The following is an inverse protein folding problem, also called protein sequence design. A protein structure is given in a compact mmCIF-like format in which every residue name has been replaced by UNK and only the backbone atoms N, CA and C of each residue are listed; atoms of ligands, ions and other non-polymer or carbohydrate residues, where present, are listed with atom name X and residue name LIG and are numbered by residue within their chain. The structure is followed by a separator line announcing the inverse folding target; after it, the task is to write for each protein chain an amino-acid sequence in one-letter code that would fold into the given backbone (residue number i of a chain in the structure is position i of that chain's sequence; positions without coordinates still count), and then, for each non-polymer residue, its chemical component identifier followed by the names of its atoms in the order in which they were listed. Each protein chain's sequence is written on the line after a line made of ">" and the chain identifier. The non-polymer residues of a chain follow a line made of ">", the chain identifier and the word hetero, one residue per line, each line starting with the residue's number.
data_IF_259003432235
#
_entry.id   IF_259003432235
#
_cell.length_a   1.000
_cell.length_b   1.000
_cell.length_c   1.000
_cell.angle_alpha   90.00
_cell.angle_beta   90.00
_cell.angle_gamma   90.00
#
_symmetry.space_group_name_H-M   'P 1'
#
loop_
_entity.id
_entity.type
_entity.pdbx_description
1 polymer ?
#
# COMPACT_ATOMS: atom_id res chain seq x y z
N UNK A 1 -29.98 -2.76 16.81
CA UNK A 1 -28.74 -2.43 15.83
C UNK A 1 -27.33 -2.14 16.73
N UNK A 2 -26.73 -3.41 15.78
CA UNK A 2 -25.18 -3.36 15.89
C UNK A 2 -24.25 -2.29 14.91
N UNK A 3 -23.43 -1.58 15.45
CA UNK A 3 -22.79 -0.52 14.85
C UNK A 3 -21.51 -0.75 14.87
N UNK A 4 -20.27 -0.94 13.95
CA UNK A 4 -19.19 -1.39 13.56
C UNK A 4 -18.44 -0.18 13.10
N UNK A 5 -17.67 0.67 13.88
CA UNK A 5 -17.03 1.63 13.83
C UNK A 5 -15.21 0.70 13.33
N UNK A 6 -15.11 1.26 11.87
CA UNK A 6 -13.87 1.03 11.25
C UNK A 6 -12.80 2.23 11.47
N UNK A 7 -13.30 3.50 10.32
CA UNK A 7 -12.61 4.44 10.32
C UNK A 7 -11.23 4.59 9.40
N UNK A 8 -11.38 3.63 8.33
CA UNK A 8 -10.52 2.81 7.67
C UNK A 8 -10.62 3.26 5.82
N UNK A 9 -9.29 3.83 5.84
CA UNK A 9 -9.31 3.57 4.02
C UNK A 9 -9.67 2.14 3.53
N UNK A 10 -11.24 2.39 2.47
CA UNK A 10 -10.92 1.19 2.34
C UNK A 10 -10.94 0.98 0.25
N UNK A 11 -11.43 0.00 -0.64
CA UNK A 11 -11.46 0.27 -1.90
C UNK A 11 -12.54 0.92 -2.44
N UNK A 12 -12.36 1.32 -3.58
CA UNK A 12 -13.88 1.80 -3.88
C UNK A 12 -14.78 1.54 -4.05
N UNK A 13 -15.04 -0.29 -4.30
CA UNK A 13 -16.26 -0.71 -4.45
C UNK A 13 -16.68 -1.17 -3.42
N UNK A 14 -15.73 -1.22 -1.78
CA UNK A 14 -16.18 -2.03 -0.68
C UNK A 14 -17.22 -1.51 -0.54
N UNK A 15 -17.73 -0.39 -0.34
CA UNK A 15 -19.29 0.47 0.22
C UNK A 15 -20.79 -0.51 -0.78
N UNK A 16 -20.55 -0.53 -1.73
CA UNK A 16 -21.34 -1.43 -2.47
C UNK A 16 -21.21 -2.01 -2.33
N UNK A 17 -20.27 -3.21 -2.47
CA UNK A 17 -20.06 -5.14 -1.66
C UNK A 17 -20.80 -5.15 -0.90
N UNK A 18 -20.56 -4.14 0.62
CA UNK A 18 -21.20 -4.55 1.82
C UNK A 18 -22.59 -4.12 1.50
N UNK A 19 -23.21 -3.32 0.84
CA UNK A 19 -24.39 -2.57 0.88
C UNK A 19 -25.32 -3.87 0.19
N UNK A 20 -24.85 -4.32 -1.15
CA UNK A 20 -25.25 -5.59 -1.64
C UNK A 20 -25.65 -6.75 -0.45
N UNK A 21 -24.67 -6.88 0.57
CA UNK A 21 -25.29 -8.05 1.69
C UNK A 21 -26.30 -7.07 2.48
N UNK A 22 -26.96 -6.50 2.39
CA UNK A 22 -28.26 -6.23 3.40
C UNK A 22 -27.56 -5.16 4.61
N UNK A 23 -26.58 -4.63 4.65
CA UNK A 23 -25.91 -3.90 5.26
C UNK A 23 -25.36 -2.33 4.62
N UNK A 24 -25.81 -1.09 5.69
CA UNK A 24 -25.39 0.10 5.77
C UNK A 24 -24.33 0.26 5.25
N UNK A 25 -23.55 1.11 4.86
CA UNK A 25 -22.56 2.20 5.34
C UNK A 25 -22.45 3.64 5.62
N UNK A 26 -21.73 3.83 6.01
CA UNK A 26 -21.64 5.49 6.57
C UNK A 26 -20.26 6.09 5.54
N UNK A 27 -20.14 6.61 4.64
CA UNK A 27 -18.95 7.07 3.68
C UNK A 27 -18.31 8.05 4.01
N UNK A 28 -17.22 8.80 3.75
CA UNK A 28 -17.52 10.55 3.27
C UNK A 28 -15.65 9.69 2.37
N UNK A 29 -16.08 11.04 1.58
CA UNK A 29 -14.42 11.44 0.53
C UNK A 29 -13.75 12.06 1.60
N UNK A 30 -12.62 12.12 1.57
CA UNK A 30 -11.97 13.22 2.63
C UNK A 30 -11.03 13.96 1.61
N UNK A 31 -10.53 14.78 2.43
CA UNK A 31 -9.59 16.07 1.59
C UNK A 31 -8.54 15.43 1.21
N UNK A 32 -7.53 16.14 -0.05
CA UNK A 32 -6.64 15.55 -0.62
C UNK A 32 -5.47 14.98 0.98
N UNK A 33 -5.27 16.01 1.55
CA UNK A 33 -4.83 15.95 2.99
C UNK A 33 -4.86 15.01 4.00
N UNK A 34 -6.09 14.82 4.33
CA UNK A 34 -6.46 13.45 4.92
C UNK A 34 -6.20 12.48 4.16
N UNK A 35 -6.72 11.93 2.69
CA UNK A 35 -6.16 11.17 2.16
C UNK A 35 -4.71 10.55 2.03
N UNK A 36 -4.04 11.56 1.58
CA UNK A 36 -2.25 11.54 1.90
C UNK A 36 -1.84 10.82 3.22
N UNK A 37 -2.88 11.21 4.12
CA UNK A 37 -2.15 10.39 5.46
C UNK A 37 -2.89 9.36 5.59
N UNK A 38 -4.00 8.67 5.39
CA UNK A 38 -4.31 7.91 5.32
C UNK A 38 -4.22 6.49 4.11
N UNK A 39 -4.00 6.90 3.31
CA UNK A 39 -3.03 6.58 2.39
C UNK A 39 -1.69 5.54 2.85
N UNK A 40 -0.70 6.38 3.87
CA UNK A 40 0.43 6.28 4.21
C UNK A 40 0.42 5.20 5.29
N UNK A 41 -0.82 5.64 6.00
CA UNK A 41 -1.24 4.78 7.53
C UNK A 41 -1.23 3.04 6.80
N UNK A 42 -2.74 3.11 5.69
CA UNK A 42 -3.12 2.25 4.91
C UNK A 42 -1.47 0.93 4.64
N UNK A 43 -0.66 1.52 4.30
CA UNK A 43 0.61 0.43 3.81
C UNK A 43 1.44 -0.01 4.70
N UNK A 44 0.91 0.68 5.99
CA UNK A 44 1.80 0.03 7.60
C UNK A 44 0.95 -1.09 7.50
N UNK A 45 -0.42 -1.21 7.60
CA UNK A 45 -1.53 -1.91 7.80
C UNK A 45 -1.23 -3.09 6.87
N UNK A 46 -1.33 -2.72 5.39
CA UNK A 46 -1.04 -3.78 4.60
C UNK A 46 0.48 -4.41 4.77
N UNK A 47 1.66 -3.71 5.18
CA UNK A 47 2.92 -4.92 5.23
C UNK A 47 2.18 -5.30 6.67
N UNK A 48 1.95 -4.97 7.35
CA UNK A 48 1.87 -5.69 8.94
C UNK A 48 0.96 -7.30 8.84
N UNK A 49 -0.28 -7.00 7.81
CA UNK A 49 -0.86 -7.91 7.39
C UNK A 49 -0.07 -9.24 6.21
N UNK A 50 1.10 -8.82 5.44
CA UNK A 50 1.88 -9.46 4.45
C UNK A 50 3.06 -10.32 5.65
N UNK A 51 3.25 -9.59 6.58
CA UNK A 51 3.80 -10.06 7.25
C UNK A 51 3.54 -11.03 8.07
N UNK A 52 2.48 -11.30 8.40
CA UNK A 52 1.87 -12.00 9.26
C UNK A 52 1.27 -13.25 8.29
N UNK A 53 0.76 -12.94 7.38
CA UNK A 53 0.47 -14.17 6.31
C UNK A 53 1.64 -14.84 5.39
N UNK A 54 2.33 -13.55 4.62
CA UNK A 54 3.25 -13.88 3.65
C UNK A 54 2.22 -14.48 3.05
N UNK A 55 1.41 -14.23 2.31
CA UNK A 55 0.17 -14.53 1.18
C UNK A 55 0.77 -13.38 -0.03
N UNK A 56 0.23 -14.04 -1.34
CA UNK A 56 0.45 -13.20 -2.09
C UNK A 56 -0.91 -12.34 -2.66
N UNK A 57 -1.83 -12.83 -1.75
CA UNK A 57 -3.11 -11.52 -1.95
C UNK A 57 -3.03 -10.25 -1.05
N UNK A 58 -1.37 -10.67 -0.20
CA UNK A 58 -1.34 -9.25 0.45
C UNK A 58 -0.40 -8.81 0.61
N UNK A 59 0.31 -9.31 -0.73
CA UNK A 59 1.32 -8.52 -1.65
C UNK A 59 0.31 -7.43 -2.59
N UNK A 60 -0.43 -7.98 -3.49
CA UNK A 60 -1.86 -7.46 -4.11
C UNK A 60 -1.73 -6.53 -3.86
N UNK A 61 -2.13 -6.80 -2.27
CA UNK A 61 -3.20 -5.39 -1.52
C UNK A 61 -1.66 -4.68 -1.23
N UNK A 62 -1.17 -4.68 -0.43
CA UNK A 62 0.12 -3.60 -0.70
C UNK A 62 0.61 -2.97 -1.76
N UNK A 63 0.79 -3.33 -2.77
CA UNK A 63 1.10 -3.31 -4.23
C UNK A 63 -0.11 -2.10 -4.84
N UNK A 64 -1.32 -2.02 -4.11
CA UNK A 64 -2.23 -1.31 -4.89
C UNK A 64 -2.02 0.25 -3.46
N UNK A 65 -2.12 -0.14 -2.75
CA UNK A 65 -1.96 1.18 -1.68
C UNK A 65 -0.46 1.66 -2.18
N UNK A 66 0.45 0.89 -2.55
CA UNK A 66 1.76 1.78 -3.37
C UNK A 66 1.60 2.77 -4.57
N UNK A 67 0.60 2.19 -5.42
CA UNK A 67 0.18 3.06 -6.61
C UNK A 67 -1.00 4.02 -5.97
N UNK A 68 -1.58 3.76 -4.81
CA UNK A 68 -2.21 4.82 -4.55
C UNK A 68 -1.76 6.12 -3.77
N UNK A 69 -0.24 5.37 -3.05
CA UNK A 69 0.59 6.61 -2.36
C UNK A 69 1.45 7.54 -3.65
N UNK A 70 1.61 6.61 -4.54
CA UNK A 70 2.40 7.30 -6.19
C UNK A 70 1.78 8.37 -6.42
N UNK A 71 0.49 8.30 -7.21
CA UNK A 71 -0.78 8.90 -7.27
C UNK A 71 -1.10 10.41 -6.44
N UNK A 72 -1.35 9.82 -4.91
CA UNK A 72 -1.32 10.88 -4.06
C UNK A 72 -0.30 11.81 -4.08
N UNK A 73 1.00 11.49 -3.88
CA UNK A 73 2.09 12.64 -4.26
C UNK A 73 2.25 13.22 -5.59
N UNK A 74 1.64 13.34 -6.25
CA UNK A 74 1.41 13.53 -7.73
C UNK A 74 2.40 13.37 -8.87
N UNK A 75 3.21 12.01 -8.62
CA UNK A 75 3.89 10.92 -9.25
C UNK A 75 3.05 10.31 -9.87
N UNK A 76 3.46 9.59 -11.08
CA UNK A 76 2.79 8.46 -12.38
C UNK A 76 3.36 7.13 -11.73
N UNK A 77 2.71 6.57 -12.06
CA UNK A 77 3.09 4.89 -12.13
C UNK A 77 4.54 4.66 -13.25
N UNK A 78 4.51 4.87 -13.90
CA UNK A 78 5.55 5.31 -15.13
C UNK A 78 6.82 5.97 -14.20
N UNK A 79 7.01 6.63 -13.55
CA UNK A 79 7.50 7.71 -12.94
C UNK A 79 8.64 6.35 -11.73
N UNK A 80 7.49 5.94 -11.04
CA UNK A 80 8.30 4.82 -10.09
C UNK A 80 8.57 3.64 -10.86
N UNK A 81 8.07 2.81 -11.68
CA UNK A 81 8.88 2.00 -12.11
C UNK A 81 9.71 2.51 -13.11
N UNK A 82 10.19 3.64 -13.43
CA UNK A 82 11.87 3.70 -14.42
C UNK A 82 12.77 4.36 -13.20
N UNK A 83 12.46 4.69 -11.73
CA UNK A 83 13.37 4.69 -10.49
C UNK A 83 13.31 3.52 -10.33
N UNK A 84 12.40 2.89 -9.93
CA UNK A 84 13.05 1.19 -9.83
C UNK A 84 13.90 0.42 -10.93
N UNK A 85 13.47 0.92 -11.83
CA UNK A 85 14.62 0.21 -12.72
C UNK A 85 15.90 0.79 -13.06
N UNK A 86 15.97 2.01 -12.61
CA UNK A 86 17.14 2.78 -12.72
C UNK A 86 17.84 2.17 -11.63
N UNK A 87 17.47 1.79 -10.86
CA UNK A 87 18.60 1.36 -9.39
C UNK A 87 18.44 -0.52 -9.32
N UNK A 88 17.75 -0.54 -9.75
CA UNK A 88 17.86 -1.97 -9.98
C UNK A 88 19.28 -2.44 -11.19
N UNK A 89 18.85 -1.23 -12.13
CA UNK A 89 20.40 -1.62 -13.03
C UNK A 89 21.53 -1.25 -12.43
N UNK A 90 21.75 -0.12 -11.36
CA UNK A 90 22.78 0.47 -10.71
C UNK A 90 23.50 -0.22 -9.80
N UNK A 91 22.12 -1.05 -9.02
CA UNK A 91 22.13 -1.44 -7.63
C UNK A 91 22.34 -3.04 -7.74
N UNK A 92 21.36 -3.71 -8.28
CA UNK A 92 21.01 -4.73 -8.94
C UNK A 92 19.66 -4.99 -8.19
N UNK A 93 18.93 -6.53 -8.14
CA UNK A 93 18.29 -6.89 -7.22
C UNK A 93 18.42 -7.61 -5.95
N UNK A 94 17.66 -8.59 -5.11
CA UNK A 94 17.95 -9.04 -4.04
C UNK A 94 18.04 -10.43 -4.34
N UNK A 95 18.25 -11.24 -5.72
CA UNK A 95 18.08 -12.24 -6.26
C UNK A 95 19.60 -13.29 -5.28
N UNK A 96 20.52 -12.31 -5.15
CA UNK A 96 22.02 -13.14 -4.76
C UNK A 96 21.67 -12.95 -3.99
N UNK A 97 20.70 -13.18 -2.89
CA UNK A 97 21.12 -13.35 -1.64
C UNK A 97 21.99 -12.62 -0.57
N UNK A 98 22.21 -11.36 -0.61
CA UNK A 98 23.82 -11.01 -0.37
C UNK A 98 23.64 -10.54 1.23
N UNK A 99 24.00 -10.58 2.14
CA UNK A 99 24.15 -10.38 3.48
C UNK A 99 25.51 -9.41 3.51
N UNK A 100 25.18 -8.48 3.75
CA UNK A 100 26.71 -7.31 4.14
C UNK A 100 26.81 -7.33 5.54
N UNK A 101 27.55 -8.03 5.70
CA UNK A 101 28.15 -7.91 7.41
C UNK A 101 29.12 -6.79 8.22
N UNK A 102 30.14 -6.40 7.01
CA UNK A 102 30.79 -5.23 6.98
C UNK A 102 31.50 -4.64 6.47
N UNK A 103 31.62 -3.15 6.81
CA UNK A 103 32.97 -2.63 5.44
C UNK A 103 34.11 -2.40 6.47
N UNK A 104 34.90 -3.06 5.29
CA UNK A 104 36.53 -1.91 6.10
C UNK A 104 37.21 -1.56 5.24
N UNK A 105 37.24 -0.30 5.65
CA UNK A 105 37.98 1.17 5.07
C UNK A 105 39.25 0.81 5.64
N UNK A 106 40.23 1.45 3.93
CA UNK A 106 41.78 1.38 4.52
C UNK A 106 42.09 2.45 5.36
#
# INVERSE_FOLDING_TARGET
>A
MKKIQYHKLVRDKIPQIIEAQGKTCVTQILSQEDYIRLVDEKLNEELAEYQESKSLEELADLLEVMEAAVKARGYTWEELLATRNRKRENRGGFQNRILLKEVIEP
#
